data_IF_570836280415
#
_entry.id   IF_570836280415
#
_cell.length_a   1.000
_cell.length_b   1.000
_cell.length_c   1.000
_cell.angle_alpha   90.00
_cell.angle_beta   90.00
_cell.angle_gamma   90.00
#
_symmetry.space_group_name_H-M   'P 1'
#
loop_
_entity.id
_entity.type
_entity.pdbx_description
1 polymer ?
#
# COMPACT_ATOMS: atom_id res chain seq x y z
N UNK A 1 2.53 0.11 -8.96
CA UNK A 1 2.66 -1.17 -9.65
C UNK A 1 4.44 -1.50 -9.96
N UNK A 2 4.17 -0.76 -11.62
CA UNK A 2 5.55 -0.77 -12.07
C UNK A 2 6.89 -0.77 -11.71
N UNK A 3 7.01 0.62 -10.89
CA UNK A 3 8.34 1.01 -10.12
C UNK A 3 8.92 -0.21 -9.50
N UNK A 4 7.96 -1.27 -7.97
CA UNK A 4 8.29 -2.05 -7.75
C UNK A 4 8.42 -3.23 -9.02
N UNK A 5 7.95 -3.87 -9.76
CA UNK A 5 8.37 -4.46 -10.87
C UNK A 5 9.44 -4.31 -11.78
N UNK A 6 10.06 -3.34 -11.95
CA UNK A 6 11.17 -3.36 -12.50
C UNK A 6 12.61 -3.18 -11.61
N UNK A 7 12.43 -2.83 -10.04
CA UNK A 7 12.77 -3.07 -9.11
C UNK A 7 13.59 -4.58 -8.76
N UNK A 8 12.25 -5.28 -8.81
CA UNK A 8 12.43 -6.50 -8.71
C UNK A 8 12.29 -8.07 -9.29
N UNK A 9 11.60 -7.61 -10.50
CA UNK A 9 11.13 -8.29 -11.44
C UNK A 9 9.85 -9.12 -11.26
N UNK A 10 9.26 -9.09 -12.32
CA UNK A 10 7.32 -9.65 -12.26
C UNK A 10 7.33 -10.83 -11.48
N UNK A 11 8.56 -12.06 -11.98
CA UNK A 11 8.11 -13.04 -11.14
C UNK A 11 8.74 -13.08 -9.46
N UNK A 12 9.01 -12.17 -9.02
CA UNK A 12 9.21 -12.16 -7.77
C UNK A 12 8.62 -10.98 -6.73
N UNK A 13 7.33 -10.57 -7.42
CA UNK A 13 6.96 -9.16 -7.15
C UNK A 13 5.17 -9.49 -7.13
N UNK A 14 4.66 -10.04 -5.62
CA UNK A 14 3.36 -9.76 -5.16
C UNK A 14 2.58 -8.85 -4.89
N UNK A 15 2.04 -8.03 -5.04
CA UNK A 15 0.89 -7.12 -4.83
C UNK A 15 -0.34 -7.38 -4.18
N UNK A 16 -0.05 -6.65 -2.65
CA UNK A 16 -1.42 -7.01 -1.96
C UNK A 16 -1.83 -5.86 -1.60
N UNK A 17 -3.04 -5.92 -2.14
CA UNK A 17 -4.47 -4.40 -2.46
C UNK A 17 -5.12 -4.77 -1.51
N UNK A 18 -5.22 -3.86 -0.91
CA UNK A 18 -6.18 -3.48 0.41
C UNK A 18 -6.86 -2.08 0.69
N UNK A 19 -8.02 -1.83 1.06
CA UNK A 19 -9.21 -0.33 0.91
C UNK A 19 -10.42 -0.46 0.77
N UNK A 20 -11.03 0.48 0.95
CA UNK A 20 -12.53 0.32 1.51
C UNK A 20 -13.08 0.07 0.32
N UNK A 21 -13.09 0.17 -1.06
CA UNK A 21 -13.49 -0.22 -2.36
C UNK A 21 -13.25 -1.58 -2.70
N UNK A 22 -13.32 -2.55 -1.69
CA UNK A 22 -12.74 -4.34 -2.25
C UNK A 22 -13.18 -4.88 -3.52
N UNK A 23 -14.41 -3.93 -4.12
CA UNK A 23 -15.15 -4.72 -4.92
C UNK A 23 -14.43 -4.09 -6.12
N UNK A 24 -14.19 -3.39 -6.02
CA UNK A 24 -13.62 -2.03 -7.17
C UNK A 24 -12.62 -2.60 -7.67
N UNK A 25 -11.25 -3.37 -6.39
CA UNK A 25 -9.94 -3.66 -6.67
C UNK A 25 -10.22 -5.06 -7.36
N UNK A 26 -10.97 -5.82 -7.22
CA UNK A 26 -11.45 -6.95 -7.70
C UNK A 26 -11.76 -6.68 -9.24
N UNK A 27 -12.39 -5.95 -9.66
CA UNK A 27 -12.96 -6.02 -11.08
C UNK A 27 -11.55 -5.21 -11.54
N UNK A 28 -11.36 -4.20 -10.85
CA UNK A 28 -9.89 -3.79 -11.63
C UNK A 28 -8.91 -4.91 -11.75
N UNK A 29 -8.41 -5.33 -10.71
CA UNK A 29 -6.98 -5.64 -10.71
C UNK A 29 -7.23 -7.53 -10.39
N UNK A 30 -8.49 -7.95 -10.50
CA UNK A 30 -8.78 -10.29 -9.96
C UNK A 30 -7.83 -10.73 -10.35
N UNK A 31 -7.84 -9.70 -12.09
CA UNK A 31 -7.15 -10.86 -13.61
C UNK A 31 -5.66 -11.20 -13.40
N UNK A 32 -5.23 -10.26 -12.36
CA UNK A 32 -3.50 -10.59 -12.50
C UNK A 32 -3.00 -11.45 -11.93
N UNK A 33 -1.87 -11.78 -12.58
CA UNK A 33 -1.54 -13.79 -11.72
C UNK A 33 -1.21 -13.26 -10.15
N UNK A 34 -0.39 -11.83 -10.24
CA UNK A 34 0.77 -11.27 -8.80
C UNK A 34 0.02 -10.35 -8.22
N UNK A 35 -1.53 -10.59 -8.19
CA UNK A 35 -2.29 -9.54 -7.15
C UNK A 35 -3.18 -10.61 -6.10
N UNK A 36 -3.55 -9.86 -5.35
CA UNK A 36 -4.18 -10.28 -4.28
C UNK A 36 -4.68 -9.22 -3.52
N UNK A 37 -6.47 -9.32 -3.13
CA UNK A 37 -6.88 -8.20 -2.58
C UNK A 37 -7.61 -8.80 -1.00
N UNK A 38 -7.60 -8.02 -0.11
CA UNK A 38 -7.17 -8.29 1.31
C UNK A 38 -9.20 -8.69 1.32
N UNK A 39 -9.74 -9.51 1.97
CA UNK A 39 -10.91 -10.09 2.38
C UNK A 39 -12.03 -9.48 2.72
N UNK A 40 -13.11 -9.57 1.47
CA UNK A 40 -14.21 -8.54 2.12
C UNK A 40 -14.63 -8.23 3.35
N UNK A 41 -14.43 -8.82 4.22
CA UNK A 41 -14.97 -9.26 5.83
C UNK A 41 -13.94 -8.41 6.15
N UNK A 42 -12.68 -8.16 6.14
CA UNK A 42 -11.07 -7.93 6.92
C UNK A 42 -11.80 -6.42 7.22
N UNK A 43 -12.11 -5.94 8.38
CA UNK A 43 -11.98 -4.89 9.07
C UNK A 43 -10.70 -3.94 8.79
N UNK A 44 -10.69 -2.30 9.31
CA UNK A 44 -9.75 -1.59 8.70
C UNK A 44 -8.50 -2.08 9.05
N UNK A 45 -8.19 -2.68 10.47
CA UNK A 45 -7.08 -3.05 11.41
C UNK A 45 -6.64 -4.38 10.98
N UNK A 46 -7.42 -5.45 10.38
CA UNK A 46 -7.15 -6.34 9.31
C UNK A 46 -6.73 -5.89 8.27
N UNK A 47 -6.52 -5.40 7.67
CA UNK A 47 -6.07 -4.33 6.48
C UNK A 47 -4.75 -4.15 6.72
N UNK A 48 -4.86 -2.87 7.55
CA UNK A 48 -3.48 -2.53 8.30
C UNK A 48 -1.95 -3.32 9.17
N UNK A 49 -2.80 -4.70 9.43
CA UNK A 49 -2.11 -5.46 10.05
C UNK A 49 -1.63 -6.05 8.97
N UNK A 50 -2.43 -6.65 7.51
CA UNK A 50 -1.14 -6.86 6.49
C UNK A 50 -0.68 -6.40 6.10
N UNK A 51 -0.80 -4.73 5.97
CA UNK A 51 0.11 -3.80 5.13
C UNK A 51 1.41 -3.73 6.16
N UNK A 52 1.51 -3.75 7.26
CA UNK A 52 2.48 -4.30 7.96
C UNK A 52 3.49 -5.12 8.01
N UNK A 53 2.66 -5.92 7.35
CA UNK A 53 4.34 -7.36 7.26
C UNK A 53 4.34 -7.32 5.52
N UNK A 54 3.42 -6.00 4.55
CA UNK A 54 4.37 -6.07 3.41
C UNK A 54 6.27 -5.44 3.70
N UNK A 55 7.13 -6.01 2.35
CA UNK A 55 8.70 -5.21 2.43
C UNK A 55 8.61 -3.79 1.60
N UNK A 56 7.50 -3.56 1.48
CA UNK A 56 7.39 -2.28 0.30
C UNK A 56 5.88 -2.23 0.00
N UNK A 57 5.80 -0.67 -0.08
CA UNK A 57 4.46 -0.56 0.17
C UNK A 57 3.82 0.92 -1.06
N UNK A 58 2.60 0.79 -1.45
CA UNK A 58 2.46 2.14 -1.91
C UNK A 58 1.32 2.74 -1.69
N UNK A 59 0.77 3.62 -1.27
CA UNK A 59 0.06 4.37 -0.20
C UNK A 59 -0.71 5.31 -0.85
N UNK A 60 -1.98 5.80 -1.03
CA UNK A 60 -2.75 7.13 -0.81
C UNK A 60 -2.63 7.79 -0.08
N UNK A 61 -2.46 8.87 -0.04
CA UNK A 61 -2.60 10.68 1.09
C UNK A 61 -4.05 9.97 2.04
N UNK A 62 -3.47 10.00 2.63
CA UNK A 62 -4.41 10.24 3.83
C UNK A 62 -3.69 9.17 5.52
N UNK A 63 -4.96 9.25 6.51
CA UNK A 63 -4.01 8.81 7.86
C UNK A 63 -3.92 7.52 7.68
N UNK A 64 -5.02 6.80 6.77
CA UNK A 64 -4.90 5.65 6.76
C UNK A 64 -3.50 4.79 6.10
N UNK A 65 -3.21 5.39 4.89
CA UNK A 65 -1.96 4.98 3.97
C UNK A 65 -0.55 5.73 4.93
N UNK A 66 -0.57 6.61 5.61
CA UNK A 66 0.21 6.71 6.51
C UNK A 66 0.58 5.76 7.50
N UNK A 67 -0.42 5.12 8.49
CA UNK A 67 -0.05 4.27 9.44
C UNK A 67 0.24 2.92 8.78
N UNK A 68 -0.14 2.76 7.11
CA UNK A 68 0.31 1.34 6.42
C UNK A 68 1.52 1.97 6.20
N UNK A 69 1.76 2.35 5.53
CA UNK A 69 3.63 3.25 5.37
C UNK A 69 4.56 3.04 6.24
N UNK A 70 4.18 3.44 7.38
CA UNK A 70 4.41 3.42 8.84
C UNK A 70 5.30 2.35 9.59
N UNK A 71 4.22 1.87 9.62
CA UNK A 71 4.47 -0.11 10.04
C UNK A 71 4.92 -1.10 8.97
N UNK A 72 4.73 -0.48 7.81
CA UNK A 72 5.48 -1.42 6.80
C UNK A 72 7.51 -1.57 7.15
N UNK A 73 8.04 -2.20 6.17
CA UNK A 73 9.76 -2.18 6.88
C UNK A 73 10.98 -1.90 5.70
N UNK A 74 9.46 -1.46 4.55
CA UNK A 74 10.53 -0.35 3.40
C UNK A 74 10.56 0.51 3.14
N UNK A 75 10.46 0.64 1.71
CA UNK A 75 10.28 1.80 0.96
C UNK A 75 8.09 1.95 0.93
N UNK A 76 8.09 3.51 0.73
CA UNK A 76 6.36 3.98 0.77
C UNK A 76 6.67 4.56 -0.33
N UNK A 77 6.00 3.93 -1.33
CA UNK A 77 5.88 5.14 -2.41
C UNK A 77 4.34 5.51 -2.08
N UNK A 78 4.25 6.95 -2.27
CA UNK A 78 3.35 7.70 -2.15
C UNK A 78 2.98 8.86 -3.34
N UNK A 79 1.53 9.72 -3.66
CA UNK A 79 1.55 10.55 -4.63
C UNK A 79 2.44 11.94 -4.44
N UNK A 80 3.37 12.01 -4.98
CA UNK A 80 3.88 13.20 -5.12
C UNK A 80 3.18 15.00 -4.99
N UNK A 81 2.46 14.76 -5.82
CA UNK A 81 1.47 15.88 -6.35
C UNK A 81 0.39 16.14 -5.58
N UNK A 82 0.26 15.47 -4.21
CA UNK A 82 -1.25 16.09 -3.05
C UNK A 82 -0.51 17.23 -2.66
N UNK A 83 -1.57 18.37 -2.58
CA UNK A 83 -1.37 19.49 -2.11
C UNK A 83 -1.07 19.47 -0.28
N UNK A 84 -1.37 18.24 -0.11
CA UNK A 84 -1.05 17.89 1.80
C UNK A 84 0.01 16.83 1.58
N UNK A 85 1.29 17.61 1.45
CA UNK A 85 2.24 17.20 1.96
C UNK A 85 2.52 16.81 3.29
N UNK A 86 2.44 15.65 3.70
CA UNK A 86 2.33 14.90 4.73
C UNK A 86 3.45 14.39 4.97
N UNK A 87 4.62 14.89 4.12
CA UNK A 87 5.93 14.69 4.95
C UNK A 87 6.02 14.37 6.22
N UNK A 88 6.51 13.33 7.12
CA UNK A 88 6.11 13.43 8.69
C UNK A 88 6.41 15.16 9.25
N UNK A 89 5.46 15.81 9.77
CA UNK A 89 6.05 17.20 10.65
C UNK A 89 6.89 16.81 11.55
N UNK A 90 6.77 15.43 11.66
CA UNK A 90 7.89 14.70 13.15
C UNK A 90 8.52 14.20 13.18
N UNK A 91 9.19 14.21 11.69
CA UNK A 91 10.63 13.31 11.61
C UNK A 91 11.92 14.40 11.04
N UNK A 92 11.69 15.29 12.19
CA UNK A 92 13.10 16.51 11.73
C UNK A 92 12.72 16.11 13.59
N UNK A 93 12.67 15.27 14.72
CA UNK A 93 13.43 15.09 16.03
C UNK A 93 14.89 15.08 15.89
N UNK A 94 15.16 16.60 16.41
CA UNK A 94 16.57 16.61 16.87
C UNK A 94 16.54 16.37 18.30
#
# INVERSE_FOLDING_TARGET
MGHFIHKYGVNRTIFLVTGDEKAYCTSTYGNLTNVFISPHWFAPEEDLALMSTCSDTIVTVGTFGWWGGFLSRGEVLHDRRSPTDHRPADVDCK
#
